data_IF_969799067969
#
_entry.id   IF_969799067969
#
_cell.length_a   1.000
_cell.length_b   1.000
_cell.length_c   1.000
_cell.angle_alpha   90.00
_cell.angle_beta   90.00
_cell.angle_gamma   90.00
#
_symmetry.space_group_name_H-M   'P 1'
#
loop_
_entity.id
_entity.type
_entity.pdbx_description
1 polymer ?
#
# COMPACT_ATOMS: atom_id res chain seq x y z
N UNK A 1 30.54 -55.69 -48.51
CA UNK A 1 29.38 -55.42 -47.72
C UNK A 1 30.04 -55.62 -46.13
N UNK A 2 29.98 -54.82 -45.20
CA UNK A 2 30.61 -55.00 -43.84
C UNK A 2 29.81 -53.05 -43.75
N UNK A 3 29.02 -53.77 -42.43
CA UNK A 3 28.31 -52.40 -41.74
C UNK A 3 28.95 -51.56 -40.60
N UNK A 4 29.08 -50.38 -41.11
CA UNK A 4 28.87 -48.90 -40.58
C UNK A 4 28.66 -48.89 -39.20
N UNK A 5 29.40 -48.75 -38.35
CA UNK A 5 29.10 -48.11 -37.04
C UNK A 5 28.90 -46.96 -36.89
N UNK A 6 27.86 -46.86 -36.28
CA UNK A 6 27.16 -44.74 -35.91
C UNK A 6 28.14 -44.28 -34.77
N UNK A 7 27.77 -43.16 -34.78
CA UNK A 7 28.47 -42.24 -33.81
C UNK A 7 27.84 -42.18 -32.70
N UNK A 8 28.52 -42.74 -31.70
CA UNK A 8 27.79 -42.81 -30.18
C UNK A 8 27.23 -41.18 -29.65
N UNK A 9 26.11 -40.69 -30.26
CA UNK A 9 25.12 -39.69 -29.05
C UNK A 9 25.94 -40.37 -28.18
N UNK A 10 26.77 -38.92 -27.52
CA UNK A 10 27.03 -38.01 -26.12
C UNK A 10 25.20 -37.28 -25.33
N UNK A 11 24.28 -38.01 -25.22
CA UNK A 11 23.63 -37.92 -24.48
C UNK A 11 24.28 -36.96 -23.01
N UNK A 12 24.42 -35.50 -22.98
CA UNK A 12 24.38 -35.05 -21.94
C UNK A 12 23.50 -35.28 -21.26
N UNK A 13 23.23 -36.09 -19.97
CA UNK A 13 22.46 -36.43 -18.97
C UNK A 13 22.06 -34.79 -18.52
N UNK A 14 21.24 -33.96 -18.86
CA UNK A 14 20.60 -32.88 -18.42
C UNK A 14 20.08 -33.60 -17.18
N UNK A 15 20.48 -33.15 -16.16
CA UNK A 15 20.25 -33.37 -14.95
C UNK A 15 18.94 -32.68 -14.55
N UNK A 16 17.90 -33.15 -14.47
CA UNK A 16 16.83 -32.65 -14.25
C UNK A 16 16.63 -31.81 -12.29
N UNK A 17 17.35 -30.68 -12.52
CA UNK A 17 17.52 -30.20 -11.07
C UNK A 17 16.01 -29.93 -10.58
N UNK A 18 15.81 -30.81 -9.55
CA UNK A 18 14.77 -30.27 -8.72
C UNK A 18 15.13 -29.19 -7.45
N UNK A 19 14.15 -28.06 -7.74
CA UNK A 19 13.99 -26.97 -6.43
C UNK A 19 12.76 -27.09 -5.75
N UNK A 20 13.16 -26.43 -4.39
CA UNK A 20 11.82 -26.51 -3.82
C UNK A 20 12.20 -25.09 -2.42
N UNK A 21 11.15 -24.48 -1.98
CA UNK A 21 10.92 -23.11 -1.06
C UNK A 21 10.47 -23.39 -0.06
N UNK A 22 10.95 -23.10 1.32
CA UNK A 22 10.09 -22.99 2.03
C UNK A 22 9.84 -21.22 2.55
N UNK A 23 8.49 -21.15 2.66
CA UNK A 23 8.35 -20.19 2.40
C UNK A 23 7.16 -19.29 3.77
N UNK A 24 7.11 -18.94 4.38
CA UNK A 24 6.54 -17.95 5.30
C UNK A 24 5.05 -18.22 5.09
N UNK A 25 4.30 -18.53 5.91
CA UNK A 25 2.67 -18.55 5.54
C UNK A 25 2.01 -17.26 6.09
N UNK A 26 2.94 -16.03 6.15
CA UNK A 26 2.34 -14.99 6.85
C UNK A 26 1.64 -14.37 5.60
N UNK A 27 0.58 -13.35 6.06
CA UNK A 27 -0.43 -12.76 5.40
C UNK A 27 -0.17 -11.23 6.19
N UNK A 28 0.28 -10.10 4.77
CA UNK A 28 0.32 -8.89 4.91
C UNK A 28 -0.85 -7.72 4.32
N UNK A 29 -1.18 -6.91 5.48
CA UNK A 29 -2.03 -5.81 4.20
C UNK A 29 -2.48 -4.67 5.29
N UNK A 30 -2.75 -3.64 4.65
CA UNK A 30 -2.92 -2.34 5.42
C UNK A 30 -4.10 -1.53 5.24
N UNK A 31 -4.49 -0.61 5.82
CA UNK A 31 -6.22 -0.29 5.38
C UNK A 31 -5.86 1.35 6.21
N UNK A 32 -6.28 2.41 5.29
CA UNK A 32 -6.22 3.68 5.75
C UNK A 32 -7.45 4.20 5.70
N UNK A 33 -7.83 4.81 7.13
CA UNK A 33 -8.94 5.45 7.87
C UNK A 33 -8.06 6.97 7.82
N UNK A 34 -9.45 7.62 7.15
CA UNK A 34 -9.52 8.83 7.13
C UNK A 34 -10.66 9.32 8.11
N UNK A 35 -10.49 10.26 9.53
CA UNK A 35 -10.96 10.71 10.13
C UNK A 35 -11.84 12.04 9.65
N UNK A 36 -12.83 12.17 9.47
CA UNK A 36 -13.82 13.84 8.66
C UNK A 36 -13.92 14.17 9.40
N UNK A 37 -14.11 15.59 10.48
CA UNK A 37 -14.94 16.59 11.00
C UNK A 37 -14.50 16.02 12.60
N UNK A 38 -13.09 15.95 12.68
CA UNK A 38 -12.49 15.16 13.88
C UNK A 38 -13.20 16.26 15.46
N UNK A 39 -13.33 17.64 15.12
CA UNK A 39 -13.38 18.67 16.13
C UNK A 39 -14.90 18.03 16.50
N UNK A 40 -15.90 18.02 15.69
CA UNK A 40 -17.14 17.37 15.86
C UNK A 40 -17.06 16.35 16.30
N UNK A 41 -16.73 15.54 15.95
CA UNK A 41 -16.64 13.80 16.67
C UNK A 41 -15.85 14.07 17.88
N UNK A 42 -14.85 14.71 18.42
CA UNK A 42 -14.72 14.77 20.01
C UNK A 42 -15.46 15.36 20.79
N UNK A 43 -16.27 16.61 20.05
CA UNK A 43 -17.42 17.21 21.19
C UNK A 43 -18.87 16.05 21.22
N UNK A 44 -19.24 15.42 20.10
CA UNK A 44 -20.01 14.10 20.04
C UNK A 44 -20.01 12.80 20.82
N UNK A 45 -18.52 12.46 21.34
CA UNK A 45 -18.30 11.25 21.59
C UNK A 45 -17.93 11.50 23.45
N UNK A 46 -18.26 10.96 23.98
CA UNK A 46 -18.02 10.81 25.48
C UNK A 46 -16.24 10.38 25.25
N UNK A 47 -15.99 10.31 26.71
CA UNK A 47 -14.93 9.71 26.92
C UNK A 47 -15.11 8.07 26.96
N UNK A 48 -14.22 7.28 26.83
CA UNK A 48 -14.47 5.71 26.74
C UNK A 48 -15.32 5.35 26.03
N UNK A 49 -16.09 6.13 25.03
CA UNK A 49 -16.93 5.52 23.76
C UNK A 49 -16.28 5.58 22.61
N UNK A 50 -16.26 5.23 21.46
CA UNK A 50 -15.85 4.95 20.44
C UNK A 50 -16.63 5.12 19.24
N UNK A 51 -15.93 5.77 18.06
CA UNK A 51 -16.58 5.14 16.94
C UNK A 51 -15.96 3.99 16.10
N UNK A 52 -16.54 3.04 15.51
CA UNK A 52 -16.42 2.18 14.92
C UNK A 52 -16.57 2.28 13.11
N UNK A 53 -15.47 1.64 12.92
CA UNK A 53 -14.79 2.30 11.69
C UNK A 53 -15.59 1.03 10.27
N UNK A 54 -16.27 1.06 9.31
CA UNK A 54 -16.83 0.31 8.46
C UNK A 54 -15.59 -0.85 8.24
N UNK A 55 -15.87 -2.32 8.38
CA UNK A 55 -15.40 -3.42 8.28
C UNK A 55 -14.31 -3.22 6.70
N UNK A 56 -13.46 -4.00 6.80
CA UNK A 56 -12.26 -4.10 6.03
C UNK A 56 -11.46 -5.11 5.67
N UNK A 57 -11.01 -6.48 4.44
CA UNK A 57 -10.39 -7.28 4.46
C UNK A 57 -8.96 -6.85 4.19
N UNK A 58 -8.06 -7.27 4.82
CA UNK A 58 -6.57 -7.43 4.77
C UNK A 58 -6.05 -8.43 5.28
N UNK A 59 -4.96 -8.84 5.44
CA UNK A 59 -4.03 -10.10 5.83
C UNK A 59 -4.86 -11.47 6.01
N UNK A 60 -6.11 -11.80 4.90
CA UNK A 60 -6.64 -12.52 4.71
C UNK A 60 -7.69 -12.87 5.93
N UNK A 61 -7.99 -11.65 6.28
CA UNK A 61 -9.25 -11.52 7.36
C UNK A 61 -10.13 -10.39 7.07
N UNK A 62 -11.25 -10.09 7.46
CA UNK A 62 -12.33 -8.90 8.28
C UNK A 62 -11.85 -8.21 9.32
N UNK A 63 -11.65 -6.92 9.32
CA UNK A 63 -11.48 -5.97 10.57
C UNK A 63 -12.19 -4.99 10.42
N UNK A 64 -12.15 -4.65 11.80
CA UNK A 64 -12.47 -2.91 11.79
C UNK A 64 -11.53 -2.09 12.79
N UNK A 65 -11.75 -0.48 12.48
CA UNK A 65 -11.34 -0.14 13.85
C UNK A 65 -11.99 0.16 14.49
N UNK A 66 -11.38 0.88 16.03
CA UNK A 66 -12.38 1.41 16.89
C UNK A 66 -11.20 3.31 17.44
N UNK A 67 -12.23 3.51 16.72
CA UNK A 67 -11.34 5.49 17.07
C UNK A 67 -12.08 5.81 19.03
N UNK A 68 -11.34 5.93 19.38
CA UNK A 68 -11.76 6.71 20.52
C UNK A 68 -11.56 8.21 20.87
N UNK A 69 -12.20 9.17 20.25
CA UNK A 69 -11.47 10.43 20.01
C UNK A 69 -11.05 11.04 21.61
N UNK A 70 -11.49 10.63 22.83
CA UNK A 70 -11.40 11.41 24.07
C UNK A 70 -10.84 9.94 25.23
N UNK A 71 -10.04 8.98 24.19
CA UNK A 71 -9.70 8.20 24.83
C UNK A 71 -10.51 6.89 25.77
N UNK A 72 -9.72 5.54 25.44
CA UNK A 72 -10.13 4.38 26.00
C UNK A 72 -10.77 4.12 27.52
N UNK A 73 -9.98 5.09 28.19
CA UNK A 73 -10.53 5.00 29.69
C UNK A 73 -9.99 5.96 30.54
N UNK A 74 -10.47 6.79 31.44
CA UNK A 74 -10.83 7.92 32.23
C UNK A 74 -8.98 8.16 32.08
N UNK A 75 -7.74 7.54 32.59
CA UNK A 75 -6.46 7.89 32.52
C UNK A 75 -5.69 8.31 31.49
N UNK A 76 -6.14 7.79 30.28
CA UNK A 76 -5.76 8.48 29.09
C UNK A 76 -6.96 9.55 28.41
N UNK A 77 -7.66 10.42 29.28
CA UNK A 77 -8.49 10.99 28.17
C UNK A 77 -8.07 12.27 27.46
N UNK A 78 -6.54 12.65 27.66
CA UNK A 78 -6.08 13.29 26.88
C UNK A 78 -5.34 13.14 25.66
N UNK A 79 -5.56 11.45 24.96
CA UNK A 79 -4.96 11.09 24.29
C UNK A 79 -6.10 10.61 23.03
N UNK A 80 -6.04 10.48 22.11
CA UNK A 80 -6.64 9.82 21.37
C UNK A 80 -6.44 8.36 21.05
N UNK A 81 -7.38 7.42 21.49
CA UNK A 81 -7.17 5.77 20.91
C UNK A 81 -7.32 5.56 19.90
N UNK A 82 -6.55 4.05 19.65
CA UNK A 82 -6.95 2.82 18.46
C UNK A 82 -6.95 1.69 18.51
N UNK A 83 -7.75 0.98 18.30
CA UNK A 83 -8.14 -0.38 17.90
C UNK A 83 -8.52 -1.31 17.26
N UNK A 84 -7.93 -1.91 16.53
CA UNK A 84 -8.11 -3.05 15.78
C UNK A 84 -8.77 -4.38 16.08
N UNK A 85 -9.75 -4.66 15.32
CA UNK A 85 -10.67 -5.63 16.12
C UNK A 85 -11.20 -6.61 15.13
N UNK A 86 -10.87 -7.89 15.63
CA UNK A 86 -10.82 -9.23 14.18
C UNK A 86 -12.62 -9.08 14.57
N UNK A 87 -13.34 -9.26 13.11
CA UNK A 87 -14.28 -10.01 12.97
C UNK A 87 -14.97 -11.23 12.53
N UNK A 88 -13.96 -11.80 12.01
CA UNK A 88 -14.20 -12.81 12.00
C UNK A 88 -13.79 -13.81 12.68
N UNK A 89 -14.18 -14.84 12.55
CA UNK A 89 -14.65 -16.24 13.77
C UNK A 89 -13.00 -17.42 13.65
N UNK A 90 -12.36 -17.15 14.69
CA UNK A 90 -11.35 -17.97 14.28
C UNK A 90 -11.09 -19.21 15.51
N UNK A 91 -10.57 -20.51 15.05
CA UNK A 91 -10.74 -21.74 15.44
C UNK A 91 -10.27 -21.56 17.27
N UNK A 92 -8.86 -21.04 16.87
CA UNK A 92 -7.94 -20.42 17.90
C UNK A 92 -8.49 -19.68 18.26
N UNK A 93 -6.57 -19.01 18.00
CA UNK A 93 -5.99 -17.42 17.84
C UNK A 93 -5.21 -17.42 16.51
N UNK A 94 -5.11 -15.91 16.61
CA UNK A 94 -4.04 -15.55 15.17
C UNK A 94 -2.70 -14.72 16.26
N UNK A 95 -1.57 -14.84 15.68
CA UNK A 95 -0.95 -13.79 16.00
C UNK A 95 -0.52 -12.46 14.91
N UNK A 96 -0.56 -11.16 15.62
CA UNK A 96 -1.07 -10.65 14.53
C UNK A 96 0.14 -9.18 15.10
N UNK A 97 1.29 -8.99 14.29
CA UNK A 97 1.77 -7.88 14.12
C UNK A 97 1.22 -6.44 13.50
N UNK A 98 0.63 -5.49 14.40
CA UNK A 98 0.20 -4.12 14.34
C UNK A 98 0.59 -3.55 14.48
N UNK A 99 1.16 -1.75 13.22
CA UNK A 99 1.51 -0.55 13.39
C UNK A 99 0.75 0.26 13.29
N UNK A 100 -0.26 1.20 14.07
CA UNK A 100 -0.48 2.20 13.74
C UNK A 100 0.27 3.37 13.44
N UNK A 101 0.01 4.08 12.40
CA UNK A 101 1.08 4.97 12.03
C UNK A 101 0.29 6.19 11.40
N UNK A 102 0.89 7.51 11.23
CA UNK A 102 0.06 8.79 10.51
C UNK A 102 0.81 8.87 9.10
N UNK A 103 0.17 8.83 7.81
CA UNK A 103 0.33 9.16 6.76
C UNK A 103 1.73 9.46 5.98
N UNK A 104 2.47 9.87 6.72
CA UNK A 104 3.30 10.79 6.58
C UNK A 104 4.92 10.20 7.58
N UNK A 105 4.37 9.32 8.31
CA UNK A 105 5.73 8.29 8.88
C UNK A 105 5.85 7.39 7.76
N UNK A 106 6.15 7.29 6.41
CA UNK A 106 6.66 6.03 5.73
C UNK A 106 7.41 4.72 6.34
N UNK A 107 8.50 5.28 7.40
CA UNK A 107 9.25 4.33 7.40
C UNK A 107 8.87 3.09 9.02
N UNK A 108 7.66 3.52 9.11
CA UNK A 108 6.98 2.40 10.01
C UNK A 108 6.46 1.83 9.65
N UNK A 109 5.66 1.80 7.89
CA UNK A 109 4.59 1.52 7.13
C UNK A 109 5.96 0.49 6.42
N UNK A 110 6.64 0.17 6.16
CA UNK A 110 8.09 -0.60 6.15
C UNK A 110 7.36 -2.16 6.55
N UNK A 111 7.31 -2.80 5.70
CA UNK A 111 7.12 -4.63 5.98
C UNK A 111 7.60 -5.45 6.84
N UNK A 112 9.47 -4.57 6.57
CA UNK A 112 10.52 -4.99 7.50
C UNK A 112 10.29 -4.67 9.11
N UNK A 113 9.65 -3.07 9.32
CA UNK A 113 9.52 -2.71 10.68
C UNK A 113 8.29 -3.28 11.02
N UNK A 114 7.39 -3.24 10.43
CA UNK A 114 6.07 -4.35 11.21
C UNK A 114 6.47 -5.34 11.45
N UNK A 115 7.62 -6.23 10.90
CA UNK A 115 7.80 -7.17 11.54
C UNK A 115 8.75 -7.40 12.07
N UNK A 116 9.39 -6.48 13.17
CA UNK A 116 9.78 -6.40 14.54
C UNK A 116 9.50 -6.27 15.68
N UNK A 117 7.96 -5.78 15.63
CA UNK A 117 7.18 -5.65 16.52
C UNK A 117 6.90 -7.04 17.01
N UNK A 118 6.57 -6.89 18.12
CA UNK A 118 5.84 -8.19 19.16
C UNK A 118 4.27 -8.05 18.80
N UNK A 119 4.38 -9.83 18.15
CA UNK A 119 2.84 -10.13 17.79
C UNK A 119 2.08 -10.14 18.69
N UNK A 120 0.67 -9.77 18.82
CA UNK A 120 -0.58 -9.80 19.97
C UNK A 120 -1.55 -10.75 19.23
N UNK A 121 -1.91 -11.81 20.51
CA UNK A 121 -3.04 -12.54 20.29
C UNK A 121 -3.77 -12.25 20.44
N UNK A 122 -4.46 -12.32 19.29
CA UNK A 122 -6.37 -12.75 18.90
C UNK A 122 -6.93 -13.45 19.13
N UNK A 123 -7.98 -13.09 19.86
CA UNK A 123 -9.21 -14.68 20.27
C UNK A 123 -10.37 -13.82 19.78
N UNK A 124 -11.47 -14.79 19.66
CA UNK A 124 -12.88 -14.40 19.07
C UNK A 124 -12.95 -13.06 19.73
N UNK A 125 -13.61 -12.13 18.72
CA UNK A 125 -13.60 -10.54 19.00
C UNK A 125 -12.47 -10.04 19.82
N UNK A 126 -11.63 -10.27 19.80
CA UNK A 126 -10.31 -9.84 20.41
C UNK A 126 -9.93 -8.72 19.50
N UNK A 127 -9.84 -7.77 20.54
CA UNK A 127 -8.98 -6.15 20.01
C UNK A 127 -8.09 -5.48 20.62
N UNK A 128 -6.98 -5.23 19.75
CA UNK A 128 -5.61 -4.42 20.50
C UNK A 128 -5.32 -3.32 19.85
N UNK A 129 -4.83 -2.60 20.65
CA UNK A 129 -4.49 -1.19 20.37
C UNK A 129 -3.86 -0.24 20.88
N UNK A 130 -3.82 1.08 20.45
CA UNK A 130 -2.75 2.00 21.16
C UNK A 130 -3.75 2.61 21.86
N UNK A 131 -3.37 2.65 23.87
CA UNK A 131 -4.39 3.65 24.84
C UNK A 131 -3.91 4.70 24.30
N UNK A 132 -2.60 4.81 24.07
CA UNK A 132 -1.78 6.41 24.21
C UNK A 132 -1.40 6.51 22.26
N UNK A 133 -2.19 6.71 21.09
CA UNK A 133 -2.22 6.76 20.11
C UNK A 133 -0.96 8.05 19.86
N UNK A 134 -1.73 9.06 19.87
CA UNK A 134 -1.30 10.65 19.94
C UNK A 134 -2.31 11.28 21.15
N UNK A 135 -1.26 12.59 22.10
CA UNK A 135 -1.70 13.59 22.65
C UNK A 135 -2.79 14.21 21.54
N UNK A 136 -3.90 14.84 22.10
CA UNK A 136 -4.98 15.62 21.30
C UNK A 136 -4.05 17.02 21.15
N UNK A 137 -3.72 17.47 22.31
CA UNK A 137 -3.16 19.08 21.82
C UNK A 137 -2.03 18.72 20.59
N UNK A 138 -0.96 17.39 20.95
CA UNK A 138 0.18 16.98 19.87
C UNK A 138 -0.73 17.28 18.32
N UNK A 139 -1.78 16.58 18.18
CA UNK A 139 -2.34 16.53 16.85
C UNK A 139 -3.10 17.93 16.35
N UNK A 140 -3.59 18.25 17.27
CA UNK A 140 -4.35 19.89 16.89
C UNK A 140 -2.86 20.85 16.91
N UNK A 141 -1.88 20.56 17.07
CA UNK A 141 -1.00 21.67 16.69
C UNK A 141 0.11 21.16 15.60
N UNK A 142 -0.35 20.03 15.41
CA UNK A 142 0.67 19.62 14.06
C UNK A 142 0.16 19.45 12.92
N UNK A 143 0.78 19.94 11.63
CA UNK A 143 0.73 19.52 10.35
C UNK A 143 -0.16 18.83 9.68
N UNK A 144 -0.84 17.47 10.51
CA UNK A 144 -1.05 16.45 10.18
C UNK A 144 -2.87 16.39 10.42
N UNK A 145 -3.38 17.62 11.32
CA UNK A 145 -4.72 17.53 11.22
C UNK A 145 -5.19 18.91 10.39
N UNK A 146 -5.54 18.61 9.37
CA UNK A 146 -5.92 19.80 7.99
C UNK A 146 -7.20 19.56 7.76
N UNK A 147 -7.95 20.79 7.65
CA UNK A 147 -9.12 20.96 7.36
C UNK A 147 -9.82 19.77 8.19
N UNK A 148 -9.83 19.65 9.29
CA UNK A 148 -10.71 19.44 10.34
C UNK A 148 -10.62 18.03 10.14
N UNK A 149 -9.39 17.11 9.70
CA UNK A 149 -9.22 15.99 8.85
C UNK A 149 -8.07 15.38 9.11
N UNK A 150 -7.95 14.02 10.04
CA UNK A 150 -6.58 13.34 9.69
C UNK A 150 -6.65 11.85 8.98
N UNK A 151 -5.66 11.39 8.86
CA UNK A 151 -5.68 9.87 8.35
C UNK A 151 -4.43 9.35 9.19
N UNK A 152 -5.03 8.17 9.49
CA UNK A 152 -4.15 7.06 10.04
C UNK A 152 -4.46 5.71 9.36
N UNK A 153 -3.11 5.27 9.34
CA UNK A 153 -2.91 3.79 8.43
C UNK A 153 -2.47 3.16 9.39
N UNK A 154 -3.30 1.82 9.48
CA UNK A 154 -2.93 0.44 10.35
C UNK A 154 -2.38 -0.70 9.25
N UNK A 155 -1.08 -0.74 9.63
CA UNK A 155 -0.54 -1.68 8.52
C UNK A 155 -0.26 -3.42 9.39
N UNK A 156 -0.86 -4.79 8.94
CA UNK A 156 -0.97 -6.04 9.67
C UNK A 156 -0.59 -6.81 8.89
N UNK A 157 -0.02 -7.43 9.63
CA UNK A 157 0.86 -8.90 9.77
C UNK A 157 0.37 -10.14 10.56
N UNK A 158 -0.34 -11.31 9.64
CA UNK A 158 -0.73 -12.27 10.38
C UNK A 158 0.26 -13.03 10.39
N UNK A 159 0.77 -13.89 11.17
CA UNK A 159 1.87 -14.91 11.36
C UNK A 159 1.09 -15.93 11.05
N UNK A 160 1.68 -16.68 9.91
CA UNK A 160 1.06 -18.01 9.32
C UNK A 160 2.45 -19.33 9.34
N UNK A 161 2.03 -20.77 9.42
CA UNK A 161 2.65 -21.26 9.26
C UNK A 161 3.61 -21.91 8.07
N UNK A 162 4.96 -21.55 8.30
CA UNK A 162 5.51 -22.33 7.47
C UNK A 162 5.45 -23.07 6.42
N UNK A 163 5.34 -23.75 5.12
CA UNK A 163 5.05 -24.37 4.31
C UNK A 163 6.03 -24.30 3.26
N UNK A 164 6.49 -25.98 2.64
CA UNK A 164 7.23 -25.97 1.63
C UNK A 164 6.43 -26.32 0.46
N UNK A 165 7.04 -25.14 -0.66
CA UNK A 165 6.54 -25.50 -2.06
C UNK A 165 7.41 -25.40 -3.05
N UNK A 166 6.94 -26.32 -3.72
CA UNK A 166 7.47 -26.70 -5.34
C UNK A 166 8.09 -25.56 -5.84
N UNK A 167 9.38 -25.35 -5.69
CA UNK A 167 9.42 -24.25 -6.98
C UNK A 167 9.41 -24.97 -8.44
N UNK A 168 8.29 -24.41 -8.87
CA UNK A 168 7.91 -25.00 -10.43
C UNK A 168 9.16 -24.44 -10.83
N UNK A 169 9.61 -25.46 -11.48
CA UNK A 169 10.79 -25.18 -13.34
C UNK A 169 10.29 -24.23 -13.58
N UNK A 170 10.86 -23.19 -13.75
CA UNK A 170 10.39 -21.67 -15.00
C UNK A 170 9.79 -22.65 -15.93
N UNK A 171 8.46 -22.37 -15.92
CA UNK A 171 7.65 -22.74 -17.46
C UNK A 171 8.53 -21.40 -18.09
N UNK A 172 9.34 -22.19 -19.68
CA UNK A 172 10.65 -21.14 -20.15
C UNK A 172 9.27 -19.81 -20.02
N UNK A 173 10.10 -18.81 -19.21
CA UNK A 173 9.61 -17.51 -19.39
C UNK A 173 10.31 -17.20 -20.97
N UNK A 174 9.10 -16.92 -21.53
CA UNK A 174 9.37 -16.02 -22.98
C UNK A 174 9.95 -15.01 -22.64
N UNK A 175 10.74 -14.65 -22.42
CA UNK A 175 11.84 -13.47 -21.87
C UNK A 175 11.08 -12.06 -23.09
N UNK A 176 9.85 -11.87 -22.25
CA UNK A 176 8.92 -10.71 -23.08
C UNK A 176 10.22 -9.45 -22.55
N UNK A 177 10.57 -8.96 -23.96
CA UNK A 177 11.85 -7.87 -23.67
C UNK A 177 10.70 -6.60 -22.91
N UNK A 178 11.27 -5.85 -22.12
CA UNK A 178 10.21 -4.76 -21.79
C UNK A 178 9.99 -3.60 -22.60
N UNK A 179 8.93 -3.50 -22.31
CA UNK A 179 8.17 -2.83 -23.07
C UNK A 179 8.81 -1.72 -23.91
N UNK A 180 9.02 -1.61 -25.24
CA UNK A 180 9.58 -0.62 -25.76
C UNK A 180 8.99 0.72 -26.12
N UNK A 181 7.55 0.53 -25.89
CA UNK A 181 6.69 1.73 -26.05
C UNK A 181 7.41 3.27 -25.31
N UNK A 182 7.74 3.17 -24.70
CA UNK A 182 8.71 4.83 -24.11
C UNK A 182 9.60 5.29 -25.29
N UNK A 183 10.25 4.19 -25.90
CA UNK A 183 10.82 4.27 -27.23
C UNK A 183 10.33 5.25 -28.74
N UNK A 184 9.32 4.28 -28.53
CA UNK A 184 8.36 4.40 -29.68
C UNK A 184 7.37 5.40 -29.58
N UNK A 185 6.71 5.94 -28.51
CA UNK A 185 6.60 7.17 -28.11
C UNK A 185 7.42 8.46 -28.07
N UNK A 186 8.23 8.19 -27.69
CA UNK A 186 9.38 9.31 -27.83
C UNK A 186 9.74 9.20 -29.79
N UNK A 187 10.08 8.50 -30.14
CA UNK A 187 10.28 8.38 -32.06
C UNK A 187 9.10 9.15 -32.88
N UNK A 188 7.78 9.01 -32.06
CA UNK A 188 6.73 9.35 -32.71
C UNK A 188 6.32 10.94 -32.28
N UNK A 189 6.90 11.68 -31.04
CA UNK A 189 6.88 12.73 -30.90
C UNK A 189 7.86 13.39 -31.32
N UNK A 190 9.19 12.60 -31.60
CA UNK A 190 10.11 13.64 -32.62
C UNK A 190 10.47 13.77 -34.33
N UNK A 191 9.44 12.92 -34.28
CA UNK A 191 8.90 12.71 -35.72
C UNK A 191 8.17 13.11 -36.68
N UNK A 192 6.99 13.75 -35.89
CA UNK A 192 5.78 14.63 -35.77
C UNK A 192 5.22 13.68 -36.39
N UNK A 193 5.32 13.00 -36.73
CA UNK A 193 4.16 11.86 -38.40
C UNK A 193 2.97 11.89 -37.00
N UNK A 194 1.57 12.01 -38.02
CA UNK A 194 0.62 12.22 -37.47
C UNK A 194 0.07 13.37 -36.30
N UNK A 195 1.10 14.59 -36.23
CA UNK A 195 0.74 15.55 -35.12
C UNK A 195 -0.76 15.61 -36.29
N UNK A 196 -1.63 16.56 -34.63
CA UNK A 196 -3.03 17.07 -35.34
C UNK A 196 -2.89 18.32 -34.94
N UNK A 197 -1.89 18.89 -33.80
CA UNK A 197 -1.86 20.15 -32.98
C UNK A 197 -0.80 20.70 -33.39
N UNK A 198 -0.52 22.46 -33.26
CA UNK A 198 0.48 22.73 -32.74
C UNK A 198 0.15 23.96 -31.70
N UNK A 199 1.40 23.55 -30.75
CA UNK A 199 1.60 24.63 -29.62
C UNK A 199 2.19 26.35 -30.11
N UNK A 200 2.27 27.43 -29.51
CA UNK A 200 3.71 28.24 -29.85
C UNK A 200 3.83 28.73 -28.56
N UNK A 201 4.72 28.66 -27.70
CA UNK A 201 5.90 28.79 -27.03
C UNK A 201 6.69 29.83 -27.25
N UNK A 202 6.92 30.76 -26.75
CA UNK A 202 8.03 32.30 -27.17
C UNK A 202 8.20 32.23 -28.05
N UNK A 203 7.53 31.92 -29.21
CA UNK A 203 7.47 32.73 -31.00
C UNK A 203 8.04 31.30 -31.36
N UNK A 204 8.23 29.91 -30.86
CA UNK A 204 8.45 28.51 -31.28
C UNK A 204 7.20 27.91 -31.66
N UNK A 205 6.67 27.07 -32.51
CA UNK A 205 5.81 26.01 -33.36
C UNK A 205 6.30 25.00 -32.93
N UNK A 206 5.78 24.22 -32.00
CA UNK A 206 6.06 22.45 -31.31
C UNK A 206 4.37 21.93 -31.84
N UNK A 207 5.02 21.05 -33.12
CA UNK A 207 3.90 19.65 -33.31
C UNK A 207 3.67 18.58 -32.01
N UNK A 208 2.54 18.35 -32.13
CA UNK A 208 1.93 17.04 -30.70
C UNK A 208 0.32 16.75 -31.35
N UNK A 209 0.20 15.76 -30.46
CA UNK A 209 -0.95 15.13 -30.48
C UNK A 209 -1.99 14.63 -29.83
N UNK A 210 -3.20 15.17 -30.51
CA UNK A 210 -4.14 15.66 -28.85
C UNK A 210 -4.52 14.49 -28.36
N UNK A 211 -4.73 13.31 -28.78
CA UNK A 211 -4.68 12.10 -27.57
C UNK A 211 -3.73 12.40 -26.10
N UNK A 212 -2.57 13.27 -26.48
CA UNK A 212 -1.70 13.08 -25.56
C UNK A 212 -1.69 14.33 -25.17
N UNK A 213 -2.15 15.12 -25.10
CA UNK A 213 -2.23 16.57 -24.10
C UNK A 213 -3.74 16.72 -23.52
N UNK A 214 -3.96 15.88 -23.12
CA UNK A 214 -5.28 15.96 -22.24
C UNK A 214 -4.99 15.43 -21.13
N UNK A 215 -4.99 17.03 -20.60
CA UNK A 215 -4.88 17.75 -19.12
C UNK A 215 -3.94 18.77 -18.50
N UNK A 216 -4.30 20.24 -18.41
CA UNK A 216 -3.41 21.46 -18.21
C UNK A 216 -4.27 22.75 -18.35
N UNK A 217 -5.39 22.80 -17.88
CA UNK A 217 -5.80 24.40 -17.78
C UNK A 217 -4.74 24.97 -17.02
N UNK A 218 -3.72 25.80 -17.49
CA UNK A 218 -3.15 26.55 -17.96
C UNK A 218 -3.93 28.49 -17.49
N UNK A 219 -4.46 28.62 -16.44
CA UNK A 219 -4.89 29.99 -16.08
C UNK A 219 -4.25 31.35 -16.76
N UNK A 220 -4.79 31.68 -17.13
CA UNK A 220 -4.03 33.31 -17.99
C UNK A 220 -4.43 33.89 -16.87
N UNK A 221 -3.26 34.77 -15.77
CA UNK A 221 -3.59 36.04 -15.40
C UNK A 221 -2.56 37.02 -16.21
N UNK A 222 -3.52 37.66 -16.67
CA UNK A 222 -2.76 38.98 -17.30
C UNK A 222 -2.47 39.75 -16.18
N UNK A 223 -1.61 40.17 -15.51
CA UNK A 223 -1.04 41.83 -14.80
C UNK A 223 -0.26 42.61 -16.12
N UNK A 224 -0.88 43.74 -16.38
CA UNK A 224 -0.12 44.47 -16.50
C UNK A 224 -0.62 45.98 -16.04
N UNK A 225 0.67 46.72 -15.50
CA UNK A 225 -0.15 47.90 -14.99
C UNK A 225 1.20 48.58 -15.12
N UNK A 226 1.83 49.80 -15.44
CA UNK A 226 2.78 50.67 -15.67
C UNK A 226 2.83 50.59 -17.14
N UNK A 227 2.24 52.14 -17.25
CA UNK A 227 2.60 53.29 -16.97
C UNK A 227 1.54 54.12 -17.42
#
# INVERSE_FOLDING_TARGET
>A
MAPSLPPSSSTAADGAGSASAIVSGDASGYHVLRIEGYSRIKSAVPSSEYVESRSFRAAGHTWAVWYYPNGNCPEYADYISICLVLKDTVANHLMVQLVFSFIDQVEKQKPSYVRTVEPNKYVRHGSWGRRKFVRMAELEQSARLKDDCFTVRCDIVVIGKPHAKDTTAATPSILVPPPDWPQHFRALLLSEQGADVRFRVGGQKFAAHRCVSRYGRLSSTRSSLAL
#
